data_IF_838242636711
#
_entry.id   IF_838242636711
#
_cell.length_a   1.000
_cell.length_b   1.000
_cell.length_c   1.000
_cell.angle_alpha   90.00
_cell.angle_beta   90.00
_cell.angle_gamma   90.00
#
_symmetry.space_group_name_H-M   'P 1'
#
loop_
_entity.id
_entity.type
_entity.pdbx_description
1 polymer ?
#
# COMPACT_ATOMS: atom_id res chain seq x y z
N UNK A 1 -38.50 17.88 23.22
CA UNK A 1 -37.67 17.89 21.77
C UNK A 1 -36.27 17.69 21.77
N UNK A 2 -35.73 17.99 22.44
CA UNK A 2 -34.31 17.23 22.68
C UNK A 2 -34.03 15.35 22.58
N UNK A 3 -35.14 15.02 23.81
CA UNK A 3 -35.29 13.03 23.18
C UNK A 3 -35.50 12.57 22.01
N UNK A 4 -36.54 13.24 21.58
CA UNK A 4 -36.94 12.98 20.45
C UNK A 4 -36.19 12.92 18.95
N UNK A 5 -35.02 13.98 18.87
CA UNK A 5 -34.15 13.97 17.88
C UNK A 5 -32.81 12.88 17.78
N UNK A 6 -32.64 12.65 19.21
CA UNK A 6 -31.67 11.46 19.81
C UNK A 6 -32.03 9.89 19.10
N UNK A 7 -33.12 10.01 19.41
CA UNK A 7 -34.21 8.30 18.86
C UNK A 7 -34.08 8.38 17.24
N UNK A 8 -34.47 9.33 16.85
CA UNK A 8 -34.63 9.38 15.23
C UNK A 8 -33.21 9.40 14.93
N UNK A 9 -31.82 10.15 15.21
CA UNK A 9 -30.73 9.59 14.91
C UNK A 9 -29.84 8.49 15.26
N UNK A 10 -30.27 7.68 16.44
CA UNK A 10 -29.89 6.89 16.74
C UNK A 10 -30.71 5.70 15.49
N UNK A 11 -32.02 5.69 15.26
CA UNK A 11 -32.94 4.81 14.48
C UNK A 11 -32.48 4.80 12.96
N UNK A 12 -31.70 6.25 12.35
CA UNK A 12 -31.14 6.26 11.47
C UNK A 12 -29.74 5.94 11.13
N UNK A 13 -29.46 5.87 12.28
CA UNK A 13 -27.20 5.00 12.29
C UNK A 13 -27.50 3.53 12.04
N UNK A 14 -28.51 3.11 12.98
CA UNK A 14 -28.69 1.39 12.84
C UNK A 14 -29.37 0.96 11.45
N UNK A 15 -30.23 2.09 10.50
CA UNK A 15 -30.69 1.46 9.50
C UNK A 15 -29.38 2.23 8.43
N UNK A 16 -27.93 2.77 8.55
CA UNK A 16 -26.75 2.82 7.95
C UNK A 16 -26.59 1.52 7.91
N UNK A 17 -25.93 0.76 9.31
CA UNK A 17 -25.63 -0.27 9.34
C UNK A 17 -26.35 -1.52 9.05
N UNK A 18 -27.87 -1.59 8.91
CA UNK A 18 -28.20 -2.34 7.84
C UNK A 18 -27.95 -2.07 6.19
N UNK A 19 -26.66 -2.92 6.40
CA UNK A 19 -26.80 -3.52 4.71
C UNK A 19 -27.70 -4.29 3.75
N UNK A 20 -28.49 -3.87 3.40
CA UNK A 20 -29.47 -4.48 2.24
C UNK A 20 -28.41 -5.42 1.92
N UNK A 21 -26.67 -5.43 1.36
CA UNK A 21 -26.22 -6.18 0.70
C UNK A 21 -25.69 -7.03 2.28
N UNK A 22 -25.80 -7.41 3.09
CA UNK A 22 -25.60 -7.77 4.60
C UNK A 22 -24.29 -7.73 4.77
N UNK A 23 -23.78 -8.42 5.77
CA UNK A 23 -22.70 -8.13 6.63
C UNK A 23 -21.33 -9.00 5.85
N UNK A 24 -21.49 -10.03 5.33
CA UNK A 24 -20.67 -10.70 4.30
C UNK A 24 -20.01 -9.67 3.01
N UNK A 25 -20.34 -8.90 2.66
CA UNK A 25 -20.26 -8.02 1.34
C UNK A 25 -19.33 -7.04 2.25
N UNK A 26 -19.54 -6.69 3.86
CA UNK A 26 -18.34 -5.54 4.39
C UNK A 26 -17.95 -6.07 4.71
N UNK A 27 -17.52 -7.68 4.92
CA UNK A 27 -16.34 -8.61 5.50
C UNK A 27 -15.78 -9.06 4.59
N UNK A 28 -15.88 -9.22 3.56
CA UNK A 28 -15.42 -9.37 2.06
C UNK A 28 -14.48 -8.31 1.53
N UNK A 29 -15.28 -7.38 1.29
CA UNK A 29 -14.60 -5.96 0.83
C UNK A 29 -13.57 -5.64 1.77
N UNK A 30 -13.84 -5.38 3.06
CA UNK A 30 -12.55 -5.81 3.91
C UNK A 30 -11.04 -6.57 3.86
N UNK A 31 -11.54 -7.92 3.58
CA UNK A 31 -10.61 -8.72 3.26
C UNK A 31 -9.68 -8.21 2.24
N UNK A 32 -10.03 -7.91 1.04
CA UNK A 32 -9.59 -7.71 -0.08
C UNK A 32 -8.59 -6.16 -0.27
N UNK A 33 -9.81 -5.35 0.47
CA UNK A 33 -8.39 -4.17 0.75
C UNK A 33 -7.63 -4.20 1.71
N UNK A 34 -7.72 -5.10 2.49
CA UNK A 34 -6.56 -5.77 3.43
C UNK A 34 -5.02 -6.62 3.15
N UNK A 35 -5.36 -7.10 2.19
CA UNK A 35 -4.51 -8.05 1.61
C UNK A 35 -3.50 -7.39 1.33
N UNK A 36 -3.44 -6.27 0.25
CA UNK A 36 -2.26 -5.42 -0.61
C UNK A 36 -1.88 -4.66 0.48
N UNK A 37 -2.58 -4.23 1.55
CA UNK A 37 -1.50 -3.75 2.95
C UNK A 37 -0.88 -4.45 3.69
N UNK A 38 -1.14 -5.82 3.89
CA UNK A 38 -0.81 -6.74 4.79
C UNK A 38 0.43 -7.26 3.31
N UNK A 39 0.45 -7.07 2.36
CA UNK A 39 1.39 -7.43 1.15
C UNK A 39 2.42 -6.50 1.32
N UNK A 40 2.21 -5.38 1.78
CA UNK A 40 2.87 -4.01 1.61
C UNK A 40 3.90 -4.25 3.22
N UNK A 41 3.13 -4.75 4.09
CA UNK A 41 3.97 -4.93 5.36
C UNK A 41 4.61 -6.04 4.92
N UNK A 42 4.47 -7.19 4.65
CA UNK A 42 5.66 -8.06 4.15
C UNK A 42 6.75 -8.01 3.52
N UNK A 43 6.40 -6.99 2.51
CA UNK A 43 7.23 -6.75 1.76
C UNK A 43 8.53 -5.87 2.33
N UNK A 44 8.42 -4.98 3.58
CA UNK A 44 9.20 -4.53 4.42
C UNK A 44 10.08 -2.61 3.81
N UNK A 45 8.91 -2.16 3.04
CA UNK A 45 9.63 -1.06 2.38
C UNK A 45 9.85 0.17 3.08
N UNK A 46 9.29 0.25 4.42
CA UNK A 46 9.31 1.27 5.30
C UNK A 46 8.95 0.64 6.87
N UNK A 47 9.78 1.35 8.15
CA UNK A 47 9.01 0.71 9.10
C UNK A 47 7.32 1.93 9.29
N UNK A 48 6.66 0.88 10.02
CA UNK A 48 5.18 1.36 10.58
C UNK A 48 4.12 1.51 9.60
N UNK A 49 4.20 0.61 8.56
CA UNK A 49 3.25 0.11 7.97
C UNK A 49 1.97 -0.90 8.21
N UNK A 50 2.02 -0.85 9.95
CA UNK A 50 1.43 -1.45 10.64
C UNK A 50 0.20 -0.82 11.08
N UNK A 51 0.31 0.49 10.47
CA UNK A 51 -0.50 1.85 10.74
C UNK A 51 -1.88 1.96 9.90
N UNK A 52 -1.37 1.31 8.68
CA UNK A 52 -2.16 1.20 7.38
C UNK A 52 -2.75 0.38 7.74
N UNK A 53 -3.02 -0.66 8.45
CA UNK A 53 -4.37 -1.58 8.74
C UNK A 53 -5.67 -1.03 8.80
N UNK A 54 -5.03 -0.12 10.45
CA UNK A 54 -6.28 0.52 10.46
C UNK A 54 -7.03 2.05 9.87
N UNK A 55 -6.13 2.75 8.80
CA UNK A 55 -6.57 3.57 7.82
C UNK A 55 -7.03 2.72 6.28
N UNK A 56 -7.18 1.80 6.40
CA UNK A 56 -7.71 1.17 5.40
C UNK A 56 -8.85 0.63 5.86
N UNK A 57 -9.12 0.57 6.91
CA UNK A 57 -10.54 -0.50 7.11
C UNK A 57 -11.34 1.00 7.75
N UNK A 58 -10.70 1.94 8.42
CA UNK A 58 -11.68 3.37 8.46
C UNK A 58 -12.00 3.99 6.98
N UNK A 59 -11.25 3.75 6.10
CA UNK A 59 -11.34 4.17 4.72
C UNK A 59 -12.65 3.43 4.05
N UNK A 60 -12.64 2.12 4.89
CA UNK A 60 -13.87 1.65 3.72
C UNK A 60 -15.38 1.97 4.61
N UNK A 61 -15.00 1.98 6.07
CA UNK A 61 -16.23 2.81 6.81
C UNK A 61 -16.60 4.18 6.23
N UNK A 62 -15.94 5.33 6.20
CA UNK A 62 -15.84 6.16 5.50
C UNK A 62 -16.79 6.13 3.95
N UNK A 63 -16.36 5.54 3.05
CA UNK A 63 -16.96 4.82 2.00
C UNK A 63 -18.06 4.60 1.52
N UNK A 64 -18.48 3.75 2.81
CA UNK A 64 -20.12 3.47 3.47
C UNK A 64 -20.80 4.07 3.99
N UNK A 65 -20.24 5.11 4.50
CA UNK A 65 -21.29 6.37 5.15
C UNK A 65 -21.19 7.36 4.13
N UNK A 66 -20.07 7.80 3.07
CA UNK A 66 -20.42 8.16 1.87
C UNK A 66 -21.26 7.70 0.86
N UNK A 67 -21.25 6.33 0.24
CA UNK A 67 -21.92 5.90 -0.29
C UNK A 67 -23.46 6.01 0.15
N UNK A 68 -23.83 5.52 1.20
CA UNK A 68 -25.11 5.46 2.01
C UNK A 68 -25.85 7.17 2.18
N UNK A 69 -25.02 8.02 1.79
CA UNK A 69 -25.16 9.83 2.28
C UNK A 69 -26.16 9.98 0.92
N UNK A 70 -27.07 10.93 0.98
CA UNK A 70 -27.22 11.99 0.39
C UNK A 70 -26.88 12.64 -0.95
N UNK A 71 -25.55 12.81 -0.22
CA UNK A 71 -24.51 14.12 -0.94
C UNK A 71 -24.39 13.67 -2.38
N UNK A 72 -24.15 14.98 -3.21
CA UNK A 72 -24.20 14.11 -4.80
C UNK A 72 -22.48 14.05 -4.76
N UNK A 73 -22.42 13.13 -5.88
CA UNK A 73 -21.08 12.93 -6.29
C UNK A 73 -19.46 13.55 -6.24
N UNK A 74 -20.16 14.65 -6.35
CA UNK A 74 -19.38 16.13 -6.64
C UNK A 74 -18.39 15.98 -5.41
N UNK A 75 -19.45 16.35 -4.45
CA UNK A 75 -19.00 16.57 -2.90
C UNK A 75 -18.62 15.58 -2.36
N UNK A 76 -19.24 14.37 -2.24
CA UNK A 76 -18.62 13.18 -1.81
C UNK A 76 -17.53 12.50 -2.04
N UNK A 77 -16.95 12.46 -3.15
CA UNK A 77 -15.70 12.11 -3.40
C UNK A 77 -14.70 12.95 -3.40
N UNK A 78 -14.55 14.18 -3.47
CA UNK A 78 -13.58 15.20 -2.71
C UNK A 78 -12.86 15.03 -1.04
N UNK A 79 -14.84 15.23 -0.55
CA UNK A 79 -15.06 14.81 0.55
C UNK A 79 -14.22 13.44 1.18
N UNK A 80 -14.07 12.60 0.43
CA UNK A 80 -13.53 11.24 0.81
C UNK A 80 -12.18 11.29 0.97
N UNK A 81 -11.67 11.77 -0.48
CA UNK A 81 -10.13 12.00 -0.78
C UNK A 81 -9.44 12.85 0.64
N UNK A 82 -10.17 13.70 0.80
CA UNK A 82 -9.25 15.14 1.94
C UNK A 82 -9.68 14.66 3.05
N UNK A 83 -10.47 13.91 3.69
CA UNK A 83 -10.70 12.83 4.53
C UNK A 83 -9.35 12.24 4.74
N UNK A 84 -9.33 11.34 3.63
CA UNK A 84 -7.65 10.42 3.67
C UNK A 84 -6.79 11.17 4.06
N UNK A 85 -6.41 12.52 3.24
CA UNK A 85 -5.47 12.96 3.12
C UNK A 85 -5.54 13.34 5.21
N UNK A 86 -6.41 13.99 5.26
CA UNK A 86 -6.42 14.37 6.79
C UNK A 86 -6.03 13.10 7.83
N UNK A 87 -6.54 12.02 7.31
CA UNK A 87 -6.49 10.34 8.04
C UNK A 87 -5.48 10.25 8.32
N UNK A 88 -4.68 10.20 6.92
CA UNK A 88 -3.02 9.97 7.03
C UNK A 88 -2.03 11.14 7.45
N UNK A 89 -2.16 11.67 7.73
CA UNK A 89 -1.76 13.26 8.05
C UNK A 89 -1.84 12.99 10.20
N UNK A 90 -2.81 12.59 10.45
CA UNK A 90 -3.74 12.59 11.71
C UNK A 90 -2.62 11.56 12.90
N UNK A 91 -3.11 10.58 11.78
CA UNK A 91 -2.51 9.03 12.13
C UNK A 91 -1.11 8.91 12.10
N UNK A 92 -0.84 8.64 10.75
CA UNK A 92 0.68 8.57 10.48
C UNK A 92 1.68 10.17 11.35
N UNK A 93 1.18 10.82 11.36
CA UNK A 93 1.73 11.87 11.95
C UNK A 93 1.61 12.26 13.79
N UNK A 94 1.16 10.71 14.51
CA UNK A 94 0.46 11.00 15.32
C UNK A 94 -0.14 11.86 16.21
N UNK A 95 -0.48 12.69 15.19
CA UNK A 95 -0.72 14.12 15.68
C UNK A 95 -1.92 14.32 16.67
N UNK A 96 -2.52 12.88 16.72
CA UNK A 96 -4.03 12.89 17.67
C UNK A 96 -3.35 11.61 18.71
N UNK A 97 -3.46 12.15 20.17
CA UNK A 97 -3.03 10.78 20.86
C UNK A 97 -3.82 9.77 20.52
N UNK A 98 -2.73 8.62 20.34
CA UNK A 98 -3.25 6.96 20.49
C UNK A 98 -4.48 6.74 21.50
N UNK A 99 -5.57 6.10 21.03
CA UNK A 99 -6.43 5.70 22.21
C UNK A 99 -6.38 5.53 23.33
N UNK A 100 -4.86 4.32 23.13
CA UNK A 100 -4.35 3.52 24.20
C UNK A 100 -3.74 4.23 25.39
N UNK A 101 -3.53 5.71 24.81
CA UNK A 101 -2.98 6.55 25.97
C UNK A 101 -4.03 7.45 26.88
N UNK A 102 -5.34 7.27 26.38
CA UNK A 102 -6.55 8.15 26.61
C UNK A 102 -6.68 7.59 28.12
N UNK A 103 -7.00 6.09 28.22
CA UNK A 103 -7.07 5.84 29.78
C UNK A 103 -6.60 6.50 30.71
N UNK A 104 -5.35 6.51 30.73
CA UNK A 104 -4.60 7.07 31.75
C UNK A 104 -4.73 8.25 32.06
N UNK A 105 -5.09 9.16 31.05
CA UNK A 105 -5.37 10.13 31.34
C UNK A 105 -6.96 10.85 31.75
N UNK A 106 -8.62 10.15 31.76
CA UNK A 106 -9.58 10.60 32.11
C UNK A 106 -9.13 10.57 33.43
N UNK A 107 -8.42 10.22 34.67
CA UNK A 107 -8.03 10.56 35.63
C UNK A 107 -7.85 11.52 36.58
N UNK A 108 -6.48 12.23 35.86
CA UNK A 108 -6.26 13.46 35.90
C UNK A 108 -7.90 14.78 35.36
N UNK A 109 -7.92 14.76 34.04
CA UNK A 109 -9.09 14.94 34.10
C UNK A 109 -10.53 15.13 34.61
N UNK A 110 -11.19 14.10 35.31
CA UNK A 110 -11.96 14.25 36.08
C UNK A 110 -11.79 14.93 37.23
N UNK A 111 -10.66 14.31 37.95
CA UNK A 111 -10.30 15.20 39.44
C UNK A 111 -10.03 16.84 38.98
N UNK A 112 -9.82 17.19 37.54
CA UNK A 112 -9.52 18.35 37.67
C UNK A 112 -11.09 19.10 37.17
N UNK A 113 -11.70 19.13 36.68
CA UNK A 113 -13.09 18.87 36.61
C UNK A 113 -14.04 18.82 37.92
N UNK A 114 -13.96 18.18 38.95
CA UNK A 114 -14.05 17.74 40.40
C UNK A 114 -13.76 19.25 40.91
N UNK A 115 -12.40 19.65 40.94
CA UNK A 115 -12.18 20.79 41.88
C UNK A 115 -12.25 21.95 41.14
N UNK A 116 -13.12 22.34 39.91
CA UNK A 116 -13.76 23.64 39.20
C UNK A 116 -15.26 23.06 39.83
N UNK A 117 -16.22 22.12 39.74
CA UNK A 117 -17.40 22.09 40.40
C UNK A 117 -17.63 22.58 41.60
N UNK A 118 -16.65 22.04 42.63
CA UNK A 118 -16.17 22.67 44.04
C UNK A 118 -15.54 23.61 44.61
N UNK A 119 -15.50 24.80 43.52
CA UNK A 119 -14.63 26.37 43.73
C UNK A 119 -13.10 26.35 44.69
N UNK A 120 -12.59 24.90 44.39
CA UNK A 120 -11.23 24.95 44.89
C UNK A 120 -10.40 25.68 43.56
N UNK A 121 -8.87 26.17 44.42
CA UNK A 121 -8.09 26.62 43.28
C UNK A 121 -7.16 25.49 41.82
N UNK A 122 -7.65 26.44 40.94
CA UNK A 122 -7.10 24.75 39.42
C UNK A 122 -6.09 25.29 39.26
N UNK A 123 -5.39 24.19 39.24
CA UNK A 123 -4.16 23.75 38.77
C UNK A 123 -4.06 23.77 37.13
N UNK A 124 -3.06 23.90 36.40
CA UNK A 124 -3.12 23.88 34.92
C UNK A 124 -3.83 22.67 34.49
N UNK A 125 -4.61 23.33 33.15
CA UNK A 125 -5.57 22.21 32.84
C UNK A 125 -4.75 20.72 32.09
N UNK A 126 -5.75 19.98 32.48
CA UNK A 126 -4.95 18.81 31.99
C UNK A 126 -4.39 18.46 30.38
N UNK A 127 -5.75 18.91 29.78
CA UNK A 127 -6.15 18.98 28.11
C UNK A 127 -4.93 20.10 27.74
N UNK A 128 -4.15 20.77 28.52
CA UNK A 128 -3.35 22.28 27.49
C UNK A 128 -2.08 21.74 27.00
N UNK A 129 -1.36 20.29 27.77
CA UNK A 129 -0.42 19.97 26.87
C UNK A 129 -0.54 18.79 26.05
N UNK A 130 -1.60 18.36 26.22
CA UNK A 130 -1.87 17.58 24.88
C UNK A 130 -2.47 18.77 23.38
N UNK A 131 -3.17 20.10 23.93
CA UNK A 131 -3.63 20.55 22.62
C UNK A 131 -2.11 21.13 22.29
N UNK A 132 -1.35 21.60 23.07
CA UNK A 132 0.37 21.81 22.60
C UNK A 132 0.89 20.64 21.90
N UNK A 133 0.97 19.20 22.77
CA UNK A 133 1.84 18.07 22.17
C UNK A 133 1.42 17.75 20.68
N UNK A 134 -0.02 17.81 20.51
CA UNK A 134 -0.76 17.51 19.08
C UNK A 134 -0.22 18.62 18.23
N UNK A 135 -0.39 20.01 18.73
CA UNK A 135 0.29 20.93 17.67
C UNK A 135 1.19 20.94 17.42
N UNK A 136 2.68 20.89 18.32
CA UNK A 136 4.29 20.17 18.06
C UNK A 136 4.21 18.89 17.12
N UNK A 137 3.67 18.35 17.40
CA UNK A 137 3.92 16.93 16.39
C UNK A 137 3.07 17.65 14.82
N UNK A 138 1.69 18.14 14.36
CA UNK A 138 1.54 18.79 13.27
C UNK A 138 2.56 19.76 12.69
N UNK A 139 2.87 20.39 13.47
CA UNK A 139 4.49 21.61 13.00
C UNK A 139 5.40 20.55 12.53
N UNK A 140 5.93 19.30 13.56
CA UNK A 140 6.98 18.29 12.71
C UNK A 140 6.61 17.82 11.86
N UNK A 141 5.58 17.26 11.40
CA UNK A 141 5.06 16.72 10.19
C UNK A 141 5.29 17.71 8.99
N UNK A 142 4.47 18.97 9.16
CA UNK A 142 3.94 19.85 8.12
C UNK A 142 5.64 20.29 8.17
N UNK A 143 6.58 20.50 8.54
CA UNK A 143 7.80 20.69 8.00
C UNK A 143 8.99 19.91 7.27
N UNK A 144 8.84 18.64 7.96
CA UNK A 144 9.36 17.52 7.15
C UNK A 144 8.57 16.94 5.74
N UNK A 145 7.40 16.98 5.40
CA UNK A 145 6.72 17.47 4.49
C UNK A 145 7.15 18.59 3.23
N UNK A 146 7.43 19.81 4.16
CA UNK A 146 8.17 21.10 3.46
C UNK A 146 9.97 21.04 2.73
N UNK A 147 10.55 20.09 4.48
CA UNK A 147 11.95 19.68 3.34
C UNK A 147 11.44 18.93 2.57
N UNK A 148 10.83 17.59 2.27
CA UNK A 148 11.23 17.15 1.12
C UNK A 148 10.59 18.00 0.30
N UNK A 149 9.30 18.57 -0.15
CA UNK A 149 8.97 19.23 -1.38
C UNK A 149 9.96 20.14 -1.76
N UNK A 150 10.59 20.90 -0.97
CA UNK A 150 11.87 21.65 -1.29
C UNK A 150 12.93 20.84 -1.68
N UNK A 151 13.59 19.73 -0.93
CA UNK A 151 14.69 18.80 -1.38
C UNK A 151 13.70 18.40 -3.21
N UNK A 152 12.55 17.61 -3.22
CA UNK A 152 12.30 17.31 -4.78
C UNK A 152 12.53 18.83 -5.77
N UNK A 153 11.93 19.84 -5.54
CA UNK A 153 12.23 20.90 -6.42
C UNK A 153 13.37 21.53 -6.65
N UNK A 154 14.67 21.26 -5.55
CA UNK A 154 16.38 21.60 -5.72
C UNK A 154 16.90 20.23 -5.88
N UNK A 155 16.12 19.31 -6.57
CA UNK A 155 17.20 18.25 -6.80
C UNK A 155 18.04 17.59 -6.02
N UNK A 156 17.43 17.41 -4.95
CA UNK A 156 17.99 17.30 -3.56
C UNK A 156 17.30 15.50 -3.40
N UNK A 157 18.50 14.79 -2.23
CA UNK A 157 17.88 13.58 -1.70
C UNK A 157 17.12 13.67 -0.54
N UNK A 158 16.14 12.86 -0.40
CA UNK A 158 15.41 12.57 1.04
C UNK A 158 15.69 11.29 1.17
N UNK A 159 15.63 10.94 2.80
CA UNK A 159 16.02 10.11 3.51
C UNK A 159 14.57 9.76 3.93
N UNK A 160 13.66 10.74 4.11
CA UNK A 160 12.64 11.00 4.96
C UNK A 160 11.60 9.53 4.60
N UNK A 161 11.41 9.04 5.62
CA UNK A 161 10.51 7.45 5.86
C UNK A 161 8.84 8.03 6.15
N UNK A 162 8.65 9.07 6.84
CA UNK A 162 7.62 9.69 7.37
C UNK A 162 6.83 9.79 6.15
N UNK A 163 7.22 10.65 5.00
CA UNK A 163 6.42 11.49 4.09
C UNK A 163 6.29 9.97 2.79
N UNK A 164 7.28 9.11 2.40
CA UNK A 164 6.48 7.64 2.06
C UNK A 164 5.29 7.27 2.66
N UNK A 165 5.29 7.04 4.32
CA UNK A 165 4.39 6.35 5.07
C UNK A 165 3.07 7.38 4.73
N UNK A 166 3.18 8.63 4.57
CA UNK A 166 1.76 9.78 4.55
C UNK A 166 1.29 9.19 3.16
N UNK A 167 2.02 8.91 2.03
CA UNK A 167 1.39 8.78 0.65
C UNK A 167 1.15 7.34 0.68
N UNK A 168 1.86 6.25 0.74
CA UNK A 168 1.23 4.82 0.77
C UNK A 168 -0.27 4.68 2.17
N UNK A 169 -0.17 5.85 2.99
CA UNK A 169 -1.03 5.89 3.69
C UNK A 169 -2.72 6.44 3.32
N UNK A 170 -2.27 7.60 2.33
CA UNK A 170 -3.43 8.22 1.05
C UNK A 170 -3.77 7.66 0.58
N UNK A 171 -3.03 6.92 -0.45
CA UNK A 171 -3.32 5.85 -1.07
C UNK A 171 -4.11 4.71 -0.59
N UNK A 172 -3.89 3.89 0.27
CA UNK A 172 -4.49 3.11 0.75
C UNK A 172 -6.17 3.34 1.56
N UNK A 173 -5.77 4.39 2.09
CA UNK A 173 -7.23 4.98 1.99
C UNK A 173 -8.32 5.73 0.61
N UNK A 174 -7.46 5.81 -0.38
CA UNK A 174 -8.34 5.78 -1.46
C UNK A 174 -8.61 5.31 -1.91
N UNK A 175 -7.60 3.89 -1.95
CA UNK A 175 -8.50 2.08 -2.32
C UNK A 175 -9.37 1.89 -1.95
N UNK A 176 -9.81 1.69 -0.08
CA UNK A 176 -10.73 1.28 0.30
C UNK A 176 -11.58 2.37 0.16
N UNK A 177 -11.49 3.58 0.22
CA UNK A 177 -12.80 4.50 0.14
C UNK A 177 -13.45 4.40 -1.30
N UNK A 178 -12.61 4.35 -2.52
CA UNK A 178 -13.02 4.02 -3.53
C UNK A 178 -13.62 2.76 -4.06
N UNK A 179 -13.12 1.66 -3.35
CA UNK A 179 -13.48 -0.21 -3.30
C UNK A 179 -15.05 0.34 -2.35
N UNK A 180 -15.04 0.67 -1.62
CA UNK A 180 -16.29 1.00 -0.63
C UNK A 180 -17.68 1.58 -1.37
N UNK A 181 -17.03 3.27 -1.94
CA UNK A 181 -17.99 3.38 -2.72
C UNK A 181 -18.41 2.86 -4.38
N UNK A 182 -17.72 2.12 -4.75
CA UNK A 182 -18.06 1.53 -5.86
C UNK A 182 -19.29 0.49 -5.91
N UNK A 183 -18.57 -0.28 -4.56
CA UNK A 183 -19.38 -1.48 -4.37
C UNK A 183 -20.80 -0.83 -4.00
N UNK A 184 -20.85 0.18 -2.87
CA UNK A 184 -22.13 0.63 -2.01
C UNK A 184 -23.05 1.41 -3.18
N UNK A 185 -22.39 2.68 -3.95
CA UNK A 185 -22.79 3.43 -4.62
C UNK A 185 -23.16 3.15 -6.08
N UNK A 186 -22.30 2.50 -6.87
CA UNK A 186 -22.26 2.15 -8.25
C UNK A 186 -22.68 0.84 -8.59
N UNK A 187 -22.82 0.34 -7.33
CA UNK A 187 -23.05 -1.67 -7.39
C UNK A 187 -22.36 -2.28 -8.28
N UNK A 188 -20.95 -2.36 -8.58
CA UNK A 188 -20.34 -2.53 -9.98
C UNK A 188 -18.91 -3.29 -8.88
N UNK A 189 -18.83 -4.99 -8.58
CA UNK A 189 -17.90 -5.66 -8.11
C UNK A 189 -16.71 -5.52 -8.80
N UNK A 190 -16.98 -5.41 -10.18
CA UNK A 190 -15.33 -5.71 -10.85
C UNK A 190 -14.46 -4.42 -10.61
N UNK A 191 -14.83 -3.10 -10.86
CA UNK A 191 -14.66 -2.19 -11.14
C UNK A 191 -14.25 -1.83 -9.36
N UNK A 192 -14.45 -1.94 -7.82
CA UNK A 192 -14.49 -2.17 -7.05
C UNK A 192 -12.82 -2.73 -6.25
N UNK A 193 -12.85 -4.12 -7.09
CA UNK A 193 -11.81 -4.91 -6.96
C UNK A 193 -10.68 -4.53 -7.46
N UNK A 194 -10.40 -3.82 -8.83
CA UNK A 194 -9.59 -3.71 -10.05
C UNK A 194 -8.41 -3.08 -9.63
N UNK A 195 -8.53 -1.74 -8.76
CA UNK A 195 -7.18 -0.91 -8.30
C UNK A 195 -6.80 -1.72 -6.91
N UNK A 196 -7.11 -2.03 -5.51
CA UNK A 196 -6.40 -2.93 -5.15
C UNK A 196 -6.16 -4.00 -5.37
N UNK A 197 -6.31 -5.20 -7.18
CA UNK A 197 -5.77 -5.85 -7.39
C UNK A 197 -4.81 -5.22 -8.43
N UNK A 198 -4.32 -4.50 -8.73
CA UNK A 198 -3.50 -3.55 -9.65
C UNK A 198 -2.20 -3.18 -8.35
N UNK A 199 -3.00 -2.70 -7.44
CA UNK A 199 -1.81 -2.32 -6.30
C UNK A 199 -1.06 -3.33 -5.30
N UNK A 200 -1.63 -4.38 -5.05
CA UNK A 200 -1.21 -6.06 -4.98
C UNK A 200 0.05 -6.50 -6.10
N UNK A 201 -0.74 -6.89 -7.20
CA UNK A 201 -0.19 -7.04 -8.33
C UNK A 201 1.63 -6.41 -8.39
N UNK A 202 1.23 -5.20 -8.45
CA UNK A 202 2.60 -3.93 -8.34
C UNK A 202 3.43 -4.79 -7.47
N UNK A 203 3.02 -4.61 -6.53
CA UNK A 203 3.85 -4.60 -4.73
C UNK A 203 4.46 -5.93 -5.31
N UNK A 204 3.73 -7.16 -5.14
CA UNK A 204 4.27 -8.89 -5.33
C UNK A 204 5.40 -8.48 -6.21
N UNK A 205 5.28 -7.78 -7.64
CA UNK A 205 5.98 -7.78 -8.96
C UNK A 205 7.33 -6.82 -8.05
N UNK A 206 7.23 -6.11 -8.19
CA UNK A 206 8.43 -5.20 -6.93
C UNK A 206 9.19 -5.56 -6.14
N UNK A 207 8.44 -6.41 -5.07
CA UNK A 207 9.26 -7.19 -3.65
C UNK A 207 9.52 -8.54 -3.79
N UNK A 208 9.26 -9.22 -4.65
CA UNK A 208 9.04 -10.88 -5.29
C UNK A 208 8.13 -11.70 -3.71
N UNK A 209 7.66 -11.27 -2.86
CA UNK A 209 7.08 -11.64 -1.76
C UNK A 209 5.80 -11.41 -1.94
N UNK A 210 5.21 -12.03 -0.88
CA UNK A 210 3.44 -11.76 -0.84
C UNK A 210 2.51 -12.54 -1.88
N UNK A 211 3.13 -13.40 -3.15
CA UNK A 211 2.39 -14.03 -3.54
C UNK A 211 1.38 -14.81 -3.13
N UNK A 212 1.56 -15.64 -1.59
CA UNK A 212 0.30 -15.96 -0.83
C UNK A 212 -1.25 -14.76 -0.83
N UNK A 213 -0.50 -13.77 -0.67
CA UNK A 213 -1.57 -13.11 -0.74
C UNK A 213 -2.43 -12.35 -1.90
N UNK A 214 -1.60 -12.53 -3.08
CA UNK A 214 -2.35 -12.68 -4.45
C UNK A 214 -3.18 -13.51 -4.88
N UNK A 215 -2.83 -14.77 -4.27
CA UNK A 215 -3.47 -15.70 -4.19
C UNK A 215 -4.52 -15.78 -3.59
N UNK A 216 -4.33 -15.78 -2.14
CA UNK A 216 -5.81 -15.31 -1.16
C UNK A 216 -6.64 -14.07 -1.53
N UNK A 217 -5.94 -12.82 -2.61
CA UNK A 217 -7.02 -11.96 -3.04
C UNK A 217 -7.58 -12.35 -4.28
N UNK A 218 -7.10 -12.96 -5.30
CA UNK A 218 -7.89 -13.79 -6.45
C UNK A 218 -9.36 -14.75 -5.66
N UNK A 219 -8.91 -15.24 -4.68
CA UNK A 219 -9.93 -16.10 -4.26
C UNK A 219 -11.01 -15.52 -3.74
N UNK A 220 -10.82 -13.97 -3.03
CA UNK A 220 -11.37 -13.31 -2.27
C UNK A 220 -11.98 -12.35 -2.99
N UNK A 221 -11.94 -12.12 -4.35
CA UNK A 221 -12.47 -11.52 -4.99
C UNK A 221 -13.30 -11.92 -5.51
N UNK A 222 -12.88 -13.18 -6.38
CA UNK A 222 -13.87 -14.01 -7.14
C UNK A 222 -15.31 -14.32 -5.64
N UNK A 223 -14.69 -14.59 -4.58
CA UNK A 223 -16.32 -15.18 -3.68
C UNK A 223 -16.76 -13.35 -3.87
N UNK A 224 -16.08 -12.31 -4.09
CA UNK A 224 -17.05 -11.09 -3.58
C UNK A 224 -17.78 -10.54 -4.97
N UNK A 225 -16.97 -11.43 -5.80
CA UNK A 225 -17.49 -10.87 -7.47
C UNK A 225 -19.37 -11.97 -7.29
N UNK A 226 -19.06 -13.25 -6.99
CA UNK A 226 -20.46 -13.73 -7.36
C UNK A 226 -21.21 -13.66 -6.03
N UNK A 227 -20.72 -13.17 -4.78
CA UNK A 227 -21.64 -12.90 -3.77
C UNK A 227 -22.30 -11.65 -3.90
N UNK A 228 -21.83 -10.80 -5.18
CA UNK A 228 -22.60 -9.34 -5.10
C UNK A 228 -23.48 -9.97 -6.69
N UNK A 229 -22.84 -10.65 -7.38
CA UNK A 229 -23.64 -11.13 -8.67
C UNK A 229 -24.74 -11.74 -8.37
N UNK A 230 -24.78 -12.64 -7.74
CA UNK A 230 -26.02 -13.53 -7.08
C UNK A 230 -27.35 -12.74 -5.93
N UNK A 231 -26.52 -11.22 -5.65
CA UNK A 231 -27.97 -10.79 -5.08
C UNK A 231 -27.99 -9.18 -6.62
N UNK A 232 -27.66 -9.36 -7.45
CA UNK A 232 -27.94 -8.79 -8.18
C UNK A 232 -29.13 -9.07 -9.40
N UNK A 233 -28.55 -10.75 -9.58
CA UNK A 233 -29.75 -11.54 -9.75
C UNK A 233 -30.78 -11.83 -9.37
N UNK A 234 -30.84 -11.86 -7.85
CA UNK A 234 -32.09 -12.29 -7.08
C UNK A 234 -33.22 -10.94 -7.34
N UNK A 235 -32.61 -9.82 -7.30
CA UNK A 235 -33.02 -8.11 -7.30
C UNK A 235 -33.79 -8.38 -9.06
N UNK A 236 -33.28 -9.00 -9.63
CA UNK A 236 -33.41 -8.53 -11.25
C UNK A 236 -34.74 -10.01 -11.36
N UNK A 237 -34.64 -11.15 -10.73
CA UNK A 237 -35.97 -11.95 -10.75
C UNK A 237 -37.39 -11.57 -9.98
N UNK A 238 -36.66 -11.09 -8.53
CA UNK A 238 -37.82 -10.43 -7.94
C UNK A 238 -38.49 -9.34 -8.90
N UNK A 239 -38.14 -8.71 -9.60
CA UNK A 239 -38.64 -7.68 -10.64
C UNK A 239 -39.11 -8.38 -11.90
N UNK A 240 -39.09 -9.56 -12.13
CA UNK A 240 -39.12 -10.63 -13.33
C UNK A 240 -40.46 -11.43 -12.44
N UNK A 241 -41.03 -11.20 -11.10
CA UNK A 241 -41.70 -12.60 -10.46
C UNK A 241 -40.92 -14.18 -11.04
N UNK A 242 -40.05 -14.11 -11.29
CA UNK A 242 -39.38 -15.50 -11.49
C UNK A 242 -39.39 -16.21 -10.25
N UNK A 243 -39.90 -17.67 -10.31
CA UNK A 243 -39.48 -18.75 -8.98
C UNK A 243 -38.10 -18.32 -9.30
N UNK A 244 -36.72 -19.00 -8.37
CA UNK A 244 -35.76 -19.27 -8.34
C UNK A 244 -35.09 -20.47 -7.00
N UNK A 245 -34.75 -21.15 -7.76
CA UNK A 245 -34.30 -22.34 -6.36
C UNK A 245 -33.33 -21.51 -5.51
N UNK A 246 -33.25 -21.26 -3.85
CA UNK A 246 -32.30 -20.74 -2.59
C UNK A 246 -31.15 -21.52 -3.01
N UNK A 247 -30.92 -22.63 -4.00
CA UNK A 247 -29.32 -23.66 -4.06
C UNK A 247 -28.41 -22.92 -4.95
N UNK A 248 -29.31 -22.49 -5.70
CA UNK A 248 -28.70 -21.68 -6.83
C UNK A 248 -27.34 -20.69 -6.61
N UNK A 249 -27.36 -19.86 -5.60
CA UNK A 249 -25.90 -19.46 -5.13
C UNK A 249 -24.77 -20.29 -5.01
N UNK A 250 -25.05 -21.29 -4.32
CA UNK A 250 -24.21 -22.15 -3.91
C UNK A 250 -23.67 -23.30 -5.05
N UNK A 251 -24.39 -23.80 -5.96
CA UNK A 251 -24.11 -24.19 -7.02
C UNK A 251 -23.59 -23.41 -8.06
N UNK A 252 -23.66 -22.22 -8.23
CA UNK A 252 -23.17 -21.42 -9.16
C UNK A 252 -21.51 -21.18 -8.92
N UNK A 253 -21.41 -20.81 -7.18
CA UNK A 253 -20.37 -20.57 -6.43
C UNK A 253 -19.24 -22.02 -6.64
N UNK A 254 -19.70 -23.12 -6.73
CA UNK A 254 -18.72 -25.03 -6.83
C UNK A 254 -18.69 -24.41 -7.97
N UNK A 255 -19.60 -24.53 -9.15
CA UNK A 255 -19.17 -24.30 -10.23
C UNK A 255 -18.32 -23.41 -10.83
N UNK A 256 -18.26 -22.24 -10.85
CA UNK A 256 -17.67 -21.26 -10.86
C UNK A 256 -15.99 -21.06 -10.00
N UNK A 257 -15.65 -21.91 -9.16
CA UNK A 257 -14.50 -22.16 -8.20
C UNK A 257 -13.64 -23.04 -8.91
N UNK A 258 -14.28 -24.19 -9.89
CA UNK A 258 -13.41 -24.83 -10.53
C UNK A 258 -12.51 -23.60 -11.77
N UNK A 259 -13.32 -22.76 -12.31
CA UNK A 259 -12.77 -22.14 -13.64
C UNK A 259 -11.64 -21.38 -13.22
N UNK A 260 -11.55 -20.39 -11.55
CA UNK A 260 -10.72 -19.86 -11.14
C UNK A 260 -9.64 -20.89 -10.26
N UNK A 261 -9.21 -21.65 -10.16
CA UNK A 261 -8.87 -22.67 -9.62
C UNK A 261 -8.02 -23.20 -10.90
N UNK A 262 -8.83 -23.68 -12.22
CA UNK A 262 -8.06 -23.80 -13.66
C UNK A 262 -7.54 -22.51 -13.86
N UNK A 263 -7.91 -21.13 -13.60
CA UNK A 263 -7.15 -19.76 -14.35
C UNK A 263 -5.89 -20.15 -13.48
N UNK A 264 -5.72 -20.09 -11.96
CA UNK A 264 -4.79 -19.85 -11.12
C UNK A 264 -3.87 -20.90 -11.58
N UNK A 265 -4.26 -22.01 -11.46
CA UNK A 265 -3.32 -23.04 -12.38
C UNK A 265 -2.61 -22.85 -13.27
N UNK A 266 -3.43 -22.09 -14.47
CA UNK A 266 -2.68 -21.88 -15.80
C UNK A 266 -2.19 -20.78 -15.60
N UNK A 267 -1.99 -19.72 -14.47
CA UNK A 267 -0.78 -18.64 -14.28
C UNK A 267 0.12 -19.17 -13.50
N UNK A 268 0.07 -20.11 -12.66
CA UNK A 268 1.16 -20.76 -12.00
C UNK A 268 1.71 -21.61 -12.92
N UNK A 269 1.44 -22.28 -14.02
CA UNK A 269 2.33 -23.27 -15.25
C UNK A 269 2.80 -22.15 -16.00
N UNK A 270 2.27 -21.03 -15.95
CA UNK A 270 2.86 -20.09 -16.64
C UNK A 270 4.43 -20.21 -16.93
N UNK A 271 5.24 -21.09 -17.84
CA UNK A 271 6.44 -20.79 -17.70
C UNK A 271 7.02 -18.77 -17.86
N UNK A 272 7.94 -18.71 -16.19
CA UNK A 272 8.34 -17.15 -16.61
C UNK A 272 8.94 -17.32 -17.86
N UNK A 273 8.66 -16.11 -18.55
CA UNK A 273 9.08 -16.20 -19.71
C UNK A 273 10.79 -16.18 -20.13
N UNK A 274 11.24 -17.39 -20.70
CA UNK A 274 12.87 -16.78 -21.28
C UNK A 274 13.14 -16.11 -22.46
N UNK A 275 13.77 -14.79 -21.90
CA UNK A 275 13.65 -13.68 -22.73
C UNK A 275 13.32 -13.75 -24.09
N UNK A 276 12.28 -13.14 -24.55
CA UNK A 276 11.71 -12.75 -25.69
C UNK A 276 12.08 -11.70 -26.62
N UNK A 277 13.16 -11.30 -26.91
CA UNK A 277 13.75 -10.35 -27.81
C UNK A 277 12.87 -9.63 -28.25
N UNK A 278 11.95 -9.69 -29.10
CA UNK A 278 10.89 -8.73 -28.87
C UNK A 278 9.80 -8.24 -27.77
N UNK A 279 9.78 -8.93 -27.15
CA UNK A 279 9.15 -8.30 -26.09
C UNK A 279 10.34 -7.75 -24.93
N UNK A 280 11.45 -7.82 -24.81
CA UNK A 280 12.43 -6.87 -23.99
C UNK A 280 12.90 -5.80 -25.01
N UNK A 281 12.80 -5.78 -25.90
CA UNK A 281 12.89 -4.67 -27.20
C UNK A 281 11.63 -3.83 -26.85
N UNK A 282 10.15 -4.45 -26.95
CA UNK A 282 9.18 -3.64 -26.44
C UNK A 282 9.42 -2.94 -25.05
N UNK A 283 9.62 -4.03 -23.97
CA UNK A 283 9.78 -3.73 -22.68
C UNK A 283 10.54 -2.38 -22.63
N UNK A 284 11.88 -1.95 -23.33
CA UNK A 284 12.98 -1.27 -23.13
C UNK A 284 12.57 -0.15 -23.62
N UNK A 285 11.82 0.03 -24.81
CA UNK A 285 11.28 1.43 -25.71
C UNK A 285 10.25 2.00 -24.60
N UNK A 286 9.23 0.51 -23.91
CA UNK A 286 8.50 1.43 -23.50
C UNK A 286 8.51 1.66 -21.73
N UNK A 287 9.77 1.58 -21.59
CA UNK A 287 10.16 1.86 -20.34
C UNK A 287 11.17 2.86 -20.18
N UNK A 288 11.34 3.45 -20.96
CA UNK A 288 12.42 4.90 -21.49
C UNK A 288 12.15 6.24 -20.67
N UNK A 289 10.69 5.84 -20.79
CA UNK A 289 9.85 7.12 -19.73
C UNK A 289 9.90 6.88 -18.72
N UNK A 290 9.56 5.74 -18.27
CA UNK A 290 9.39 5.29 -16.68
C UNK A 290 10.51 5.28 -15.77
N UNK A 291 12.09 5.68 -16.96
CA UNK A 291 13.36 5.77 -16.02
C UNK A 291 13.52 7.00 -15.67
N UNK A 292 12.85 7.95 -16.47
CA UNK A 292 13.27 9.62 -15.23
C UNK A 292 12.53 9.44 -14.21
N UNK A 293 11.13 8.88 -14.45
CA UNK A 293 10.08 9.02 -12.93
C UNK A 293 10.99 8.16 -11.69
N UNK A 294 11.64 7.16 -12.22
CA UNK A 294 12.48 6.54 -11.43
C UNK A 294 13.57 6.51 -10.43
N UNK A 295 14.02 7.50 -12.06
CA UNK A 295 15.38 8.89 -11.05
C UNK A 295 14.74 9.31 -10.04
N UNK A 296 14.05 10.04 -10.27
CA UNK A 296 13.08 10.72 -9.26
C UNK A 296 12.11 10.64 -8.50
N UNK A 297 11.75 9.35 -8.19
CA UNK A 297 11.65 8.45 -7.24
C UNK A 297 13.23 8.03 -5.86
N UNK A 298 13.65 7.34 -6.67
CA UNK A 298 14.80 7.00 -6.27
C UNK A 298 15.72 7.85 -5.51
N UNK A 299 15.52 9.35 -5.94
CA UNK A 299 16.13 10.42 -5.08
C UNK A 299 15.45 11.33 -4.25
N UNK A 300 13.87 11.29 -4.39
CA UNK A 300 13.25 11.51 -3.52
C UNK A 300 12.88 10.86 -1.87
N UNK A 301 13.24 9.36 -2.37
CA UNK A 301 12.58 8.03 -1.92
C UNK A 301 14.01 7.26 -0.98
N UNK A 302 14.99 7.58 -1.16
CA UNK A 302 16.41 7.01 -1.03
C UNK A 302 16.54 6.35 0.11
N UNK A 303 15.62 6.59 1.22
CA UNK A 303 15.57 6.21 2.55
C UNK A 303 14.91 4.86 2.96
N UNK A 304 13.82 4.13 1.46
CA UNK A 304 12.88 2.99 1.48
C UNK A 304 14.04 1.56 1.27
N UNK A 305 13.61 0.61 2.03
CA UNK A 305 14.15 -0.38 1.97
C UNK A 305 14.16 -0.86 0.74
N UNK A 306 14.71 -1.91 -0.15
CA UNK A 306 14.55 -2.55 -1.42
C UNK A 306 14.62 -4.51 -1.00
N UNK A 307 13.08 -4.44 -0.84
CA UNK A 307 12.76 -5.82 -0.67
C UNK A 307 13.34 -6.56 -2.17
N UNK A 308 13.48 -6.48 -2.93
CA UNK A 308 14.19 -7.06 -4.12
C UNK A 308 15.14 -6.61 -4.92
N UNK A 309 16.40 -6.64 -4.33
CA UNK A 309 17.62 -6.18 -5.38
C UNK A 309 17.86 -6.70 -6.18
N UNK A 310 17.40 -7.69 -6.71
CA UNK A 310 17.67 -8.64 -8.36
C UNK A 310 16.46 -8.12 -9.15
N UNK A 311 15.52 -6.85 -8.93
CA UNK A 311 14.88 -6.21 -10.11
C UNK A 311 15.32 -5.48 -10.73
N UNK A 312 16.23 -4.63 -10.10
CA UNK A 312 16.96 -3.53 -10.43
C UNK A 312 18.47 -3.48 -11.07
N UNK A 313 18.58 -3.06 -12.10
CA UNK A 313 19.63 -2.55 -12.79
C UNK A 313 20.03 -0.91 -12.51
N UNK A 314 19.02 -0.64 -11.06
CA UNK A 314 19.53 0.47 -10.50
C UNK A 314 19.60 0.36 -8.58
N UNK A 315 19.98 -0.67 -8.49
CA UNK A 315 20.49 -0.33 -7.14
C UNK A 315 21.18 0.22 -6.45
N UNK A 316 21.75 1.02 -7.20
CA UNK A 316 23.15 1.59 -7.67
C UNK A 316 23.58 2.27 -5.57
N UNK A 317 22.47 2.13 -4.80
CA UNK A 317 22.48 3.07 -3.98
C UNK A 317 22.96 2.39 -2.43
N UNK A 318 22.77 0.65 -2.30
CA UNK A 318 23.13 0.22 -0.46
C UNK A 318 23.70 -0.78 -1.25
N UNK A 319 25.15 -1.34 -0.65
CA UNK A 319 25.81 -2.84 -0.96
C UNK A 319 25.34 -3.55 0.52
N UNK A 320 25.11 -4.69 0.58
CA UNK A 320 24.75 -5.65 1.79
C UNK A 320 26.76 -6.08 2.21
N UNK A 321 27.22 -5.29 3.27
CA UNK A 321 28.89 -6.04 3.09
C UNK A 321 28.19 -7.73 3.97
N UNK A 322 29.08 -8.41 3.35
CA UNK A 322 28.63 -9.96 4.13
C UNK A 322 27.76 -10.64 3.02
N UNK A 323 27.37 -10.75 2.16
CA UNK A 323 26.36 -11.42 0.63
C UNK A 323 27.23 -12.32 0.11
N UNK A 324 27.05 -13.07 -0.14
CA UNK A 324 27.87 -13.92 -0.93
C UNK A 324 27.69 -13.38 -2.66
N UNK A 325 28.76 -13.67 -2.74
CA UNK A 325 28.64 -12.92 -4.49
C UNK A 325 28.01 -14.61 -4.92
N UNK A 326 26.86 -14.95 -4.88
CA UNK A 326 26.52 -15.94 -5.78
C UNK A 326 25.05 -14.94 -6.88
N UNK A 327 26.47 -14.03 -7.32
CA UNK A 327 25.83 -13.87 -8.83
C UNK A 327 25.52 -15.21 -9.67
N UNK A 328 24.17 -15.59 -10.05
CA UNK A 328 24.10 -16.71 -10.15
C UNK A 328 25.05 -16.95 -11.86
N UNK A 329 25.47 -18.22 -11.83
CA UNK A 329 26.13 -18.16 -12.90
C UNK A 329 25.60 -18.31 -14.56
N UNK A 330 25.12 -17.16 -14.68
CA UNK A 330 24.84 -16.55 -15.79
C UNK A 330 26.11 -15.98 -16.39
N UNK A 331 26.36 -16.47 -17.39
CA UNK A 331 27.32 -15.90 -18.18
C UNK A 331 26.66 -14.67 -19.04
N UNK A 332 26.22 -13.84 -17.92
CA UNK A 332 25.97 -12.35 -18.53
C UNK A 332 27.06 -11.56 -18.71
N UNK A 333 27.23 -11.24 -20.14
CA UNK A 333 28.60 -9.72 -20.56
C UNK A 333 28.08 -8.84 -19.72
N UNK A 334 28.78 -8.54 -18.64
CA UNK A 334 28.96 -7.07 -18.42
C UNK A 334 29.22 -5.56 -19.30
N UNK A 335 30.14 -6.17 -19.56
CA UNK A 335 31.15 -5.00 -20.53
C UNK A 335 32.08 -5.34 -21.37
N UNK A 336 32.17 -4.97 -22.83
CA UNK A 336 33.19 -4.95 -23.34
C UNK A 336 34.22 -3.82 -23.44
N UNK A 337 35.29 -4.91 -22.88
CA UNK A 337 36.58 -3.77 -22.90
C UNK A 337 37.72 -4.00 -24.03
N UNK A 338 37.75 -2.95 -24.94
CA UNK A 338 39.10 -3.04 -25.62
C UNK A 338 39.86 -1.65 -24.85
N UNK A 339 41.40 -2.49 -25.18
CA UNK A 339 42.62 -1.83 -24.51
C UNK A 339 43.43 -2.46 -25.42
N UNK A 340 44.38 -1.03 -26.21
CA UNK A 340 45.30 -1.11 -26.43
C UNK A 340 46.61 -1.79 -25.80
N UNK A 341 46.59 -2.37 -24.55
CA UNK A 341 47.75 -2.77 -23.67
C UNK A 341 47.69 -4.09 -24.27
N UNK A 342 49.04 -4.89 -24.78
CA UNK A 342 49.13 -5.94 -24.84
C UNK A 342 48.75 -6.87 -23.67
N UNK A 343 47.47 -7.67 -24.02
CA UNK A 343 47.14 -8.95 -22.53
C UNK A 343 48.25 -9.86 -22.73
N UNK A 344 49.09 -10.48 -21.80
CA UNK A 344 49.91 -11.61 -22.01
C UNK A 344 49.48 -12.65 -22.14
N UNK A 345 49.74 -13.61 -23.12
CA UNK A 345 48.94 -14.76 -23.53
C UNK A 345 49.22 -15.76 -22.59
N UNK A 346 48.15 -16.83 -22.23
CA UNK A 346 48.53 -18.23 -21.07
C UNK A 346 49.76 -18.62 -21.50
N UNK A 347 50.56 -18.93 -22.68
CA UNK A 347 52.08 -19.23 -22.95
C UNK A 347 52.69 -18.70 -22.19
N UNK A 348 52.95 -17.37 -22.00
CA UNK A 348 53.85 -16.52 -21.38
C UNK A 348 53.37 -16.43 -20.15
N UNK A 349 52.24 -16.50 -19.37
CA UNK A 349 51.95 -16.25 -18.24
C UNK A 349 52.25 -17.66 -17.29
N UNK A 350 52.32 -18.51 -18.42
CA UNK A 350 53.11 -20.08 -18.00
C UNK A 350 54.43 -20.44 -17.92
N UNK A 351 55.08 -19.19 -18.25
CA UNK A 351 56.42 -19.50 -18.79
C UNK A 351 57.53 -18.66 -18.05
N UNK A 352 56.90 -17.41 -17.29
CA UNK A 352 57.16 -16.48 -16.09
C UNK A 352 57.33 -16.84 -14.65
N UNK A 353 57.92 -17.17 -13.59
CA UNK A 353 58.17 -16.88 -12.47
C UNK A 353 56.91 -15.76 -11.25
N UNK A 354 56.81 -15.75 -10.44
CA UNK A 354 56.25 -14.96 -9.67
C UNK A 354 56.37 -13.75 -9.38
N UNK A 355 57.18 -13.42 -10.87
CA UNK A 355 57.31 -11.86 -10.77
C UNK A 355 56.68 -10.83 -11.20
N UNK A 356 55.63 -11.18 -12.06
CA UNK A 356 54.80 -10.51 -13.06
C UNK A 356 54.14 -9.95 -12.39
N UNK A 357 54.20 -8.26 -12.13
CA UNK A 357 53.28 -7.11 -11.76
C UNK A 357 52.47 -7.58 -13.03
N UNK A 358 50.97 -8.18 -12.79
CA UNK A 358 49.98 -8.30 -14.02
C UNK A 358 49.14 -6.75 -13.79
N UNK A 359 48.78 -6.42 -14.80
CA UNK A 359 48.59 -4.68 -14.69
C UNK A 359 47.01 -5.08 -14.37
N UNK A 360 46.75 -4.76 -12.93
CA UNK A 360 45.19 -5.00 -12.30
C UNK A 360 44.47 -3.59 -12.50
N UNK A 361 43.43 -4.38 -13.67
CA UNK A 361 42.24 -3.66 -13.86
C UNK A 361 41.11 -3.75 -12.71
N UNK A 362 41.04 -2.12 -12.22
CA UNK A 362 39.93 -1.74 -11.52
C UNK A 362 38.95 -1.56 -12.04
N UNK A 363 37.68 -1.98 -12.45
CA UNK A 363 36.65 -1.35 -12.66
C UNK A 363 35.82 -0.63 -11.72
N UNK A 364 36.08 0.47 -11.42
CA UNK A 364 35.56 1.48 -10.31
C UNK A 364 33.74 1.80 -10.53
N UNK A 365 32.89 0.83 -10.50
CA UNK A 365 31.16 1.53 -10.70
C UNK A 365 30.72 2.30 -9.79
N UNK A 366 30.82 2.12 -9.05
CA UNK A 366 30.51 3.05 -7.79
C UNK A 366 30.99 3.24 -6.77
N UNK A 367 30.75 4.37 -5.34
CA UNK A 367 31.30 4.42 -4.11
C UNK A 367 29.68 4.69 -3.47
N UNK A 368 30.68 3.72 -2.10
CA UNK A 368 29.31 4.36 -0.97
C UNK A 368 30.39 4.81 0.46
N UNK A 369 29.73 5.88 0.76
CA UNK A 369 30.46 7.46 1.64
C UNK A 369 29.36 6.40 3.22
N UNK A 370 28.35 6.31 2.53
CA UNK A 370 27.52 6.38 3.84
C UNK A 370 27.35 4.27 4.42
N UNK A 371 27.90 4.58 5.74
CA UNK A 371 27.33 2.86 6.57
C UNK A 371 26.67 2.80 7.29
N UNK A 372 25.81 2.49 7.55
CA UNK A 372 23.92 2.44 8.11
C UNK A 372 23.82 1.07 9.13
#
# INVERSE_FOLDING_TARGET
MKQGKRLLAMGYLVKIFRTEEGWLTLFLLCVLVLLPVLSLDEAGWVEGTEVLVGIVLLSVLFGLLLAKSALPRFVAVPLGLLSGAAAAFLIVGQVLLPFSRLPGRLGPFWGWVQRIIRGRPVGTNPLEPLVWQSWHQGEMVADRLWYWIDAGLSGRTSSDNLVFLLLIAAIAWALGFYSAWCTYRYRSPLVAILPPGVVLATNVFLSSKGMGFLVLYLGSAYLFMLWLNSMAMERAWDKAAVDYSTELPMDMALNSAWLIVGLVIVGLLQPSSGFNPVASTFWNYASRPWGEVETVFNRLFSGLNNPNPDLGTGSKGAFVLGGSFERGSSSQIFMYVTTDEAIPTLAEMRGLGEDMEVPSHYWRGVTYDYYT
#
